data_IF_111811980404
#
_entry.id   IF_111811980404
#
_cell.length_a   1.000
_cell.length_b   1.000
_cell.length_c   1.000
_cell.angle_alpha   90.00
_cell.angle_beta   90.00
_cell.angle_gamma   90.00
#
_symmetry.space_group_name_H-M   'P 1'
#
loop_
_entity.id
_entity.type
_entity.pdbx_description
1 polymer ?
#
# COMPACT_ATOMS: atom_id res chain seq x y z
N UNK A 1 -3.91 -3.05 -21.01
CA UNK A 1 -4.13 -2.45 -19.25
C UNK A 1 -2.97 -2.92 -18.23
N UNK A 2 -2.91 -1.54 -18.44
CA UNK A 2 -1.62 -0.75 -17.57
C UNK A 2 -1.36 -1.46 -15.88
N UNK A 3 -0.56 -2.49 -15.89
CA UNK A 3 -0.06 -3.04 -14.60
C UNK A 3 0.56 -1.42 -14.18
N UNK A 4 0.10 -1.28 -12.78
CA UNK A 4 1.08 -0.37 -11.74
C UNK A 4 1.42 -0.87 -10.73
N UNK A 5 2.79 -0.54 -10.90
CA UNK A 5 3.60 -1.19 -9.63
C UNK A 5 3.95 -0.04 -8.64
N UNK A 6 3.37 0.65 -7.50
CA UNK A 6 3.56 0.97 -6.47
C UNK A 6 4.21 0.72 -5.39
N UNK A 7 5.38 1.90 -4.94
CA UNK A 7 6.03 1.63 -3.82
C UNK A 7 5.57 2.01 -2.73
N UNK A 8 4.97 1.37 -1.36
CA UNK A 8 4.67 2.03 -0.24
C UNK A 8 5.08 1.07 0.86
N UNK A 9 5.53 2.34 1.55
CA UNK A 9 6.10 1.00 2.65
C UNK A 9 5.23 0.96 3.94
N UNK A 10 4.61 0.02 4.21
CA UNK A 10 3.64 -0.10 5.24
C UNK A 10 3.61 -1.33 5.37
N UNK A 11 3.30 -2.07 6.83
CA UNK A 11 3.32 -3.55 7.23
C UNK A 11 2.21 -4.24 6.80
N UNK A 12 1.00 -3.51 6.38
CA UNK A 12 -0.57 -4.03 6.07
C UNK A 12 -0.66 -2.84 4.83
N UNK A 13 -0.51 -3.43 3.39
CA UNK A 13 -1.63 -3.82 2.89
C UNK A 13 -1.22 -4.04 1.07
N UNK A 14 -2.20 -4.06 0.17
CA UNK A 14 -1.86 -4.62 -1.43
C UNK A 14 -1.32 -4.87 -2.46
N UNK A 15 -0.70 -5.69 -2.85
CA UNK A 15 0.63 -5.87 -4.23
C UNK A 15 -0.26 -5.39 -5.14
N UNK A 16 0.39 -4.17 -6.14
CA UNK A 16 1.53 -5.08 -6.96
C UNK A 16 3.21 -4.38 -6.85
N UNK A 17 4.03 -5.16 -6.90
CA UNK A 17 5.22 -4.91 -6.29
C UNK A 17 5.88 -3.93 -5.04
N UNK A 18 5.41 -4.69 -3.72
CA UNK A 18 5.66 -3.37 -2.61
C UNK A 18 7.20 -3.97 -2.27
N UNK A 19 8.00 -2.72 -1.71
CA UNK A 19 8.93 -3.02 -1.26
C UNK A 19 9.23 -2.26 -0.29
N UNK A 20 8.96 -2.76 0.87
CA UNK A 20 9.37 -2.41 2.26
C UNK A 20 10.21 -1.45 2.63
N UNK A 21 10.45 -0.49 3.55
CA UNK A 21 10.98 0.04 4.55
C UNK A 21 12.23 0.02 3.93
N UNK A 22 12.36 1.48 3.55
CA UNK A 22 13.50 1.93 2.94
C UNK A 22 14.55 1.70 1.25
N UNK A 23 14.44 0.15 1.62
CA UNK A 23 14.23 -0.55 0.04
C UNK A 23 13.58 0.32 -0.95
N UNK A 24 12.56 1.08 -1.18
CA UNK A 24 11.72 1.63 -2.13
C UNK A 24 12.70 2.51 -2.45
N UNK A 25 13.13 2.98 -1.75
CA UNK A 25 14.12 4.62 -2.44
C UNK A 25 15.82 3.76 -3.07
N UNK A 26 15.98 2.77 -2.96
CA UNK A 26 16.86 2.09 -3.55
C UNK A 26 16.92 2.22 -5.08
N UNK A 27 18.00 3.60 -5.68
CA UNK A 27 17.42 3.83 -7.18
C UNK A 27 17.66 2.67 -8.33
N UNK A 28 18.94 1.87 -7.89
CA UNK A 28 19.00 0.73 -8.71
C UNK A 28 18.01 -0.41 -8.96
N UNK A 29 17.02 -0.54 -7.64
CA UNK A 29 15.89 -1.45 -7.71
C UNK A 29 14.86 -0.91 -8.39
N UNK A 30 14.27 0.88 -8.14
CA UNK A 30 13.45 0.97 -8.89
C UNK A 30 13.79 1.42 -11.11
N UNK A 31 15.28 1.49 -11.06
CA UNK A 31 15.88 1.12 -12.12
C UNK A 31 15.69 -0.51 -12.99
N UNK A 32 15.82 -1.46 -12.27
CA UNK A 32 15.52 -3.02 -12.24
C UNK A 32 13.99 -3.01 -12.44
N UNK A 33 12.99 -2.40 -11.93
CA UNK A 33 11.56 -2.51 -12.17
C UNK A 33 10.96 -1.40 -13.03
N UNK A 34 11.63 -0.47 -13.30
CA UNK A 34 11.62 0.06 -14.57
C UNK A 34 11.90 -0.59 -15.96
N UNK A 35 12.11 -1.45 -15.90
CA UNK A 35 12.99 -1.99 -17.20
C UNK A 35 12.03 -3.34 -17.62
N UNK A 36 11.03 -3.92 -16.33
CA UNK A 36 10.42 -4.70 -15.86
C UNK A 36 9.60 -4.40 -16.47
N UNK A 37 8.78 -3.00 -15.97
CA UNK A 37 7.26 -2.34 -16.45
C UNK A 37 7.26 -1.68 -18.11
N UNK A 38 8.18 -1.49 -18.35
CA UNK A 38 8.52 -1.29 -20.19
C UNK A 38 7.81 -2.63 -21.02
N UNK A 39 8.63 -3.48 -20.46
CA UNK A 39 8.55 -4.58 -21.06
C UNK A 39 7.37 -4.83 -21.21
N UNK A 40 6.42 -4.69 -20.04
CA UNK A 40 5.00 -4.97 -20.01
C UNK A 40 3.69 -3.89 -20.30
N UNK A 41 4.27 -3.13 -20.54
CA UNK A 41 3.13 -1.90 -21.65
C UNK A 41 2.85 -1.67 -19.98
N UNK A 42 3.64 -1.23 -18.78
CA UNK A 42 3.59 -1.00 -17.52
C UNK A 42 3.74 0.47 -16.71
N UNK A 43 3.20 0.94 -15.82
CA UNK A 43 4.06 2.45 -15.26
C UNK A 43 4.51 1.85 -13.76
N UNK A 44 5.68 2.67 -13.75
CA UNK A 44 6.30 2.57 -12.31
C UNK A 44 5.62 3.88 -11.68
N UNK A 45 5.48 4.07 -10.29
CA UNK A 45 5.33 5.56 -9.41
C UNK A 45 6.21 4.82 -8.43
N UNK A 46 6.94 5.81 -8.32
CA UNK A 46 7.76 5.94 -7.08
C UNK A 46 7.04 6.84 -6.00
N UNK A 47 6.72 6.95 -5.00
CA UNK A 47 6.26 7.74 -4.03
C UNK A 47 6.93 8.41 -3.47
N UNK A 48 7.18 9.73 -2.63
CA UNK A 48 7.83 10.34 -2.50
C UNK A 48 8.55 9.50 -0.86
N UNK A 49 9.74 10.10 -0.43
CA UNK A 49 10.90 9.37 0.65
C UNK A 49 10.04 9.08 1.74
N UNK A 50 9.25 10.60 2.08
CA UNK A 50 8.74 10.70 3.47
C UNK A 50 7.39 9.78 3.33
N UNK A 51 6.67 9.43 2.49
CA UNK A 51 5.66 8.81 2.65
C UNK A 51 5.72 7.32 2.59
N UNK A 52 7.43 6.87 1.93
CA UNK A 52 8.01 5.32 2.18
C UNK A 52 8.19 4.88 3.46
N UNK A 53 8.17 5.43 4.62
CA UNK A 53 8.30 5.15 5.99
C UNK A 53 7.05 4.86 6.33
N UNK A 54 6.69 4.48 7.51
CA UNK A 54 5.45 4.49 8.64
C UNK A 54 5.35 5.78 9.14
N UNK A 55 3.76 6.10 8.59
CA UNK A 55 3.38 7.19 9.35
C UNK A 55 1.97 7.30 9.45
N UNK A 56 1.39 8.43 9.55
CA UNK A 56 0.19 8.80 10.24
C UNK A 56 -1.14 9.25 9.04
N UNK A 57 -0.63 9.17 8.10
CA UNK A 57 -1.25 9.39 7.00
C UNK A 57 -2.25 8.32 6.17
N UNK A 58 -0.70 7.58 6.18
CA UNK A 58 -1.84 5.96 5.40
C UNK A 58 -2.59 5.11 6.13
N UNK A 59 -2.28 5.16 7.81
CA UNK A 59 -3.79 5.47 8.14
C UNK A 59 -4.91 5.70 8.40
N UNK A 60 -4.85 7.06 8.35
CA UNK A 60 -5.96 7.97 8.26
C UNK A 60 -6.22 7.45 6.65
N UNK A 61 -5.63 7.70 5.78
CA UNK A 61 -6.45 6.91 4.25
C UNK A 61 -7.09 6.20 4.04
N UNK A 62 -6.36 4.89 4.71
CA UNK A 62 -7.29 3.65 4.82
C UNK A 62 -8.37 3.75 5.39
N UNK A 63 -8.12 4.33 7.01
CA UNK A 63 -9.58 4.51 7.53
C UNK A 63 -10.54 5.25 7.29
N UNK A 64 -9.90 6.29 6.26
CA UNK A 64 -11.06 7.46 5.12
C UNK A 64 -11.58 6.66 4.13
N UNK A 65 -10.98 5.52 3.52
CA UNK A 65 -11.68 4.53 2.66
C UNK A 65 -12.71 3.70 3.43
N UNK A 66 -12.71 2.74 4.27
CA UNK A 66 -13.09 2.39 5.07
C UNK A 66 -14.43 2.79 5.38
N UNK A 67 -14.44 4.32 5.84
CA UNK A 67 -15.14 4.57 6.78
C UNK A 67 -16.39 5.49 5.68
N UNK A 68 -15.71 6.07 4.84
CA UNK A 68 -16.59 6.22 3.36
C UNK A 68 -17.33 5.12 2.62
N UNK A 69 -16.77 3.80 2.82
CA UNK A 69 -17.74 2.67 2.68
C UNK A 69 -18.71 2.16 3.18
N UNK A 70 -19.08 2.73 4.24
CA UNK A 70 -20.05 2.12 5.43
C UNK A 70 -19.26 1.33 6.34
N UNK A 71 -18.01 1.59 6.59
CA UNK A 71 -17.37 0.35 7.25
C UNK A 71 -17.10 1.09 8.65
N UNK A 72 -17.54 0.52 9.94
CA UNK A 72 -17.58 1.58 11.15
C UNK A 72 -17.49 0.02 12.26
N UNK A 73 -16.48 0.20 12.86
CA UNK A 73 -15.93 -0.39 14.31
C UNK A 73 -16.11 0.51 15.34
N UNK A 74 -17.32 -0.60 15.94
CA UNK A 74 -17.84 -0.26 17.92
C UNK A 74 -16.27 -0.49 18.40
N UNK A 75 -16.47 0.35 19.38
CA UNK A 75 -15.50 0.64 20.46
C UNK A 75 -14.94 -0.43 21.27
N UNK A 76 -16.07 -1.89 21.41
CA UNK A 76 -16.01 -2.75 22.23
C UNK A 76 -15.04 -3.83 21.32
N UNK A 77 -14.97 -3.74 19.87
CA UNK A 77 -14.24 -4.11 18.46
C UNK A 77 -12.76 -3.81 18.53
N UNK A 78 -12.38 -2.54 18.95
CA UNK A 78 -11.53 -1.84 18.39
C UNK A 78 -10.08 -2.20 19.08
N UNK A 79 -9.84 -3.80 18.91
CA UNK A 79 -8.45 -4.64 19.87
C UNK A 79 -7.13 -4.23 19.15
N UNK A 80 -5.91 -4.49 19.52
CA UNK A 80 -4.79 -4.83 18.70
C UNK A 80 -5.20 -5.92 18.13
N UNK A 81 -4.51 -6.26 17.28
CA UNK A 81 -4.12 -8.10 16.44
C UNK A 81 -2.98 -7.93 15.97
N UNK A 82 -2.04 -8.44 17.37
CA UNK A 82 -0.44 -8.12 16.65
C UNK A 82 0.27 -9.21 15.18
N UNK A 83 -1.16 -9.63 15.07
CA UNK A 83 -0.91 -10.54 13.65
C UNK A 83 -1.87 -10.51 12.60
N UNK A 84 -1.45 -9.55 12.45
CA UNK A 84 -2.90 -8.78 11.27
C UNK A 84 -3.05 -9.02 10.19
N UNK A 85 -3.72 -10.27 9.42
CA UNK A 85 -3.32 -10.08 7.83
C UNK A 85 -3.85 -9.45 6.97
N UNK A 86 -3.08 -9.13 6.19
CA UNK A 86 -3.53 -8.47 4.65
C UNK A 86 -4.89 -8.91 4.24
N UNK A 87 -5.49 -9.74 4.10
CA UNK A 87 -6.32 -10.76 3.89
C UNK A 87 -7.80 -11.12 4.56
N UNK A 88 -7.57 -10.32 5.84
CA UNK A 88 -8.65 -10.52 7.37
C UNK A 88 -9.45 -9.26 6.77
N UNK A 89 -9.21 -8.26 6.15
CA UNK A 89 -9.81 -7.12 6.06
C UNK A 89 -10.63 -6.76 4.80
N UNK A 90 -11.55 -7.35 4.52
CA UNK A 90 -12.95 -6.45 3.04
C UNK A 90 -12.32 -5.50 2.66
N UNK A 91 -12.31 -5.15 1.10
CA UNK A 91 -11.94 -4.37 1.00
C UNK A 91 -12.94 -3.95 0.38
N UNK A 92 -13.95 -2.93 0.42
CA UNK A 92 -15.06 -2.29 -0.17
C UNK A 92 -15.57 -1.09 -0.83
N UNK A 93 -14.18 -0.49 -1.18
CA UNK A 93 -14.25 0.72 -1.69
C UNK A 93 -13.17 0.65 -2.84
N UNK A 94 -13.12 -0.48 -3.93
CA UNK A 94 -11.89 -0.37 -4.99
C UNK A 94 -12.59 -0.41 -6.15
N UNK A 95 -14.31 -0.66 -6.09
CA UNK A 95 -15.18 -0.55 -7.06
C UNK A 95 -15.29 0.81 -7.40
#
# INVERSE_FOLDING_TARGET
MPVVIGFEGSANKIGIGILRDGVGCNLRLQEMMGVMCRERGAKLFATDERFCIDNGAMIAQAGWEMFRSGQVTELEDSWITQRYRTDAVEVTWRD
#
